data_IF_123758540990
#
_entry.id   IF_123758540990
#
_cell.length_a   1.000
_cell.length_b   1.000
_cell.length_c   1.000
_cell.angle_alpha   90.00
_cell.angle_beta   90.00
_cell.angle_gamma   90.00
#
_symmetry.space_group_name_H-M   'P 1'
#
loop_
_entity.id
_entity.type
_entity.pdbx_description
1 polymer ?
#
# COMPACT_ATOMS: atom_id res chain seq x y z
N UNK A 1 1.70 -16.57 3.70
CA UNK A 1 1.39 -16.48 2.33
C UNK A 1 0.80 -15.62 1.87
N UNK A 2 1.20 -14.70 0.98
CA UNK A 2 0.14 -13.74 0.63
C UNK A 2 -0.12 -14.42 -0.52
N UNK A 3 -1.46 -14.53 -0.73
CA UNK A 3 -1.98 -15.16 -2.16
C UNK A 3 -2.11 -14.03 -3.46
N UNK A 4 -1.23 -13.49 -4.15
CA UNK A 4 -1.01 -12.71 -5.21
C UNK A 4 -2.22 -13.36 -5.87
N UNK A 5 -3.24 -12.52 -5.98
CA UNK A 5 -4.67 -12.22 -6.59
C UNK A 5 -5.15 -13.87 -7.02
N UNK A 6 -6.82 -14.33 -6.86
CA UNK A 6 -7.98 -14.92 -6.81
C UNK A 6 -7.42 -15.77 -8.09
N UNK A 7 -6.51 -15.93 -9.02
CA UNK A 7 -6.40 -16.60 -10.29
C UNK A 7 -4.90 -16.92 -10.45
N UNK A 8 -3.96 -16.50 -10.07
CA UNK A 8 -2.17 -16.82 -10.35
C UNK A 8 -2.48 -17.58 -8.99
N UNK A 9 -1.55 -18.75 -9.76
CA UNK A 9 -0.60 -19.80 -8.68
C UNK A 9 0.38 -18.59 -8.80
N UNK A 10 0.76 -18.18 -7.91
CA UNK A 10 2.22 -17.66 -7.68
C UNK A 10 2.19 -16.74 -6.30
N UNK A 11 3.12 -17.16 -5.28
CA UNK A 11 3.72 -16.98 -4.65
C UNK A 11 4.90 -15.75 -4.44
N UNK A 12 4.99 -15.20 -3.38
CA UNK A 12 5.85 -14.41 -3.11
C UNK A 12 6.33 -14.66 -2.09
N UNK A 13 7.87 -15.39 -2.56
CA UNK A 13 8.65 -15.52 -1.12
C UNK A 13 10.22 -14.26 -1.01
N UNK A 14 10.13 -13.91 0.10
CA UNK A 14 11.55 -13.66 0.16
C UNK A 14 12.41 -14.10 0.76
N UNK A 15 13.88 -14.19 0.37
CA UNK A 15 14.94 -14.53 1.02
C UNK A 15 15.33 -14.11 2.59
N UNK A 16 15.98 -15.36 3.51
CA UNK A 16 16.20 -14.69 4.52
C UNK A 16 16.73 -13.01 4.50
N UNK A 17 15.96 -12.02 5.58
CA UNK A 17 16.66 -10.30 4.89
C UNK A 17 17.85 -10.28 6.56
N UNK A 18 18.47 -9.83 5.98
CA UNK A 18 19.16 -8.62 7.05
C UNK A 18 18.49 -7.22 7.91
N UNK A 19 18.50 -7.07 9.09
CA UNK A 19 17.66 -6.13 9.63
C UNK A 19 17.96 -4.48 9.00
N UNK A 20 19.01 -4.49 8.32
CA UNK A 20 19.43 -3.29 7.09
C UNK A 20 18.57 -3.08 6.01
N UNK A 21 17.65 -4.20 5.39
CA UNK A 21 16.94 -4.53 4.07
C UNK A 21 15.34 -4.61 5.26
N UNK A 22 15.52 -5.12 6.07
CA UNK A 22 13.79 -4.72 7.21
C UNK A 22 13.40 -3.44 7.38
N UNK A 23 14.63 -2.73 7.62
CA UNK A 23 14.33 -0.98 7.80
C UNK A 23 13.89 -0.46 6.69
N UNK A 24 14.20 -1.05 5.29
CA UNK A 24 13.89 -0.64 3.88
C UNK A 24 12.61 -0.96 3.63
N UNK A 25 12.22 -2.07 4.35
CA UNK A 25 10.50 -2.46 4.04
C UNK A 25 9.83 -1.16 3.95
N UNK A 26 8.48 -1.34 3.17
CA UNK A 26 7.12 -0.07 3.28
C UNK A 26 6.64 -0.40 4.76
N UNK A 27 6.53 0.61 5.45
CA UNK A 27 5.37 0.07 6.67
C UNK A 27 3.65 0.46 5.81
N UNK A 28 3.33 0.64 5.05
CA UNK A 28 1.86 1.01 4.47
C UNK A 28 2.00 -0.12 3.91
N UNK A 29 1.19 -0.98 3.56
CA UNK A 29 0.79 -2.17 3.49
C UNK A 29 1.74 -3.21 3.21
N UNK A 30 2.06 -2.88 4.61
CA UNK A 30 3.46 -3.69 5.03
C UNK A 30 3.36 -5.62 4.38
N UNK A 31 4.36 -6.29 3.75
CA UNK A 31 4.28 -7.80 3.34
C UNK A 31 3.35 -8.68 4.89
N UNK A 32 3.58 -8.27 5.67
CA UNK A 32 3.81 -9.07 6.75
C UNK A 32 2.32 -8.58 7.86
N UNK A 33 1.34 -7.93 6.87
CA UNK A 33 0.64 -7.03 7.48
C UNK A 33 -0.44 -8.42 8.15
N UNK A 34 -0.76 -8.19 9.27
CA UNK A 34 -2.07 -8.60 9.69
C UNK A 34 -3.25 -8.25 9.66
N UNK A 35 -4.47 -8.58 9.79
CA UNK A 35 -5.82 -8.09 9.13
C UNK A 35 -5.84 -6.88 10.29
N UNK A 36 -4.99 -6.33 11.79
CA UNK A 36 -4.91 -5.26 12.59
C UNK A 36 -4.12 -4.49 12.19
N UNK A 37 -2.84 -4.79 11.51
CA UNK A 37 -1.91 -3.84 10.85
C UNK A 37 -2.73 -2.99 9.70
N UNK A 38 -3.43 -3.90 8.53
CA UNK A 38 -4.35 -3.19 7.79
C UNK A 38 -4.91 -2.59 8.10
N UNK A 39 -5.45 -2.29 9.46
CA UNK A 39 -7.09 -1.46 9.54
C UNK A 39 -6.11 0.19 10.06
N UNK A 40 -5.17 -0.29 10.78
CA UNK A 40 -3.83 0.93 11.11
C UNK A 40 -3.83 1.87 10.25
N UNK A 41 -3.54 1.45 8.91
CA UNK A 41 -3.53 1.99 7.74
C UNK A 41 -4.33 3.34 7.61
N UNK A 42 -5.34 3.54 7.97
CA UNK A 42 -6.48 4.52 7.45
C UNK A 42 -7.27 5.38 8.62
N UNK A 43 -5.94 5.10 9.79
CA UNK A 43 -6.53 6.20 11.42
C UNK A 43 -6.24 7.87 10.82
N UNK A 44 -6.33 8.34 11.74
CA UNK A 44 -6.56 9.85 11.43
C UNK A 44 -4.81 9.80 11.98
N UNK A 45 -4.65 9.16 12.71
CA UNK A 45 -2.74 8.55 13.57
C UNK A 45 -1.91 8.68 12.24
N UNK A 46 -2.63 7.67 11.33
CA UNK A 46 -1.67 7.14 10.15
C UNK A 46 -1.90 8.34 9.08
N UNK A 47 -3.11 8.88 9.14
CA UNK A 47 -2.70 9.84 7.83
C UNK A 47 -1.49 10.96 8.09
N UNK A 48 -1.55 11.38 9.44
CA UNK A 48 -0.18 12.41 9.94
C UNK A 48 1.01 11.75 9.77
N UNK A 49 1.15 10.57 9.94
CA UNK A 49 2.63 10.14 10.31
C UNK A 49 2.81 9.98 8.51
N UNK A 50 2.06 9.49 7.64
CA UNK A 50 2.37 9.75 6.30
C UNK A 50 2.79 11.37 5.22
N UNK A 51 1.57 11.96 6.27
CA UNK A 51 1.61 13.11 5.49
C UNK A 51 2.11 14.58 6.17
N UNK A 52 2.35 14.56 7.90
CA UNK A 52 2.66 15.13 8.41
C UNK A 52 4.56 14.72 8.49
N UNK A 53 4.85 13.78 9.09
CA UNK A 53 5.98 13.19 9.58
C UNK A 53 6.69 12.74 8.20
N UNK A 54 6.09 12.50 7.00
CA UNK A 54 7.05 11.57 6.22
C UNK A 54 7.22 10.25 6.05
N UNK A 55 6.54 9.69 7.06
CA UNK A 55 6.53 8.11 7.31
C UNK A 55 6.61 7.49 5.89
N UNK A 56 7.67 6.58 5.30
CA UNK A 56 7.06 5.56 4.45
C UNK A 56 7.54 4.07 4.87
N UNK A 57 9.00 4.49 5.48
CA UNK A 57 9.74 2.95 5.98
C UNK A 57 9.49 2.32 7.59
N UNK A 58 9.74 1.42 7.72
CA UNK A 58 9.80 0.72 9.12
C UNK A 58 10.81 0.95 9.69
N UNK A 59 12.24 1.56 9.31
CA UNK A 59 13.22 2.54 9.82
C UNK A 59 12.47 3.89 10.25
N UNK A 60 12.04 4.18 10.02
CA UNK A 60 11.45 5.91 10.12
C UNK A 60 10.30 5.66 11.40
N UNK A 61 9.32 4.63 11.60
CA UNK A 61 8.35 4.41 12.52
C UNK A 61 9.40 3.70 13.98
N UNK A 62 10.53 3.07 13.61
CA UNK A 62 11.48 2.84 14.81
C UNK A 62 11.90 4.28 15.28
N UNK A 63 12.22 5.34 14.40
CA UNK A 63 12.75 6.47 14.98
C UNK A 63 11.97 7.21 15.43
N UNK A 64 10.60 6.95 15.50
CA UNK A 64 9.34 8.11 16.26
C UNK A 64 8.91 6.80 17.64
N UNK A 65 9.29 5.53 17.67
CA UNK A 65 8.88 4.90 18.77
C UNK A 65 10.01 5.43 19.64
N UNK A 66 10.94 5.91 19.21
CA UNK A 66 12.61 5.84 20.19
C UNK A 66 12.72 7.06 20.98
N UNK A 67 11.78 8.25 20.81
CA UNK A 67 11.51 9.48 21.18
C UNK A 67 11.43 9.08 22.82
N UNK A 68 11.82 9.96 23.47
CA UNK A 68 12.32 9.96 24.65
C UNK A 68 10.78 10.16 25.83
N UNK A 69 10.02 10.78 25.09
CA UNK A 69 8.65 11.27 25.61
C UNK A 69 7.51 10.37 26.50
N UNK A 70 7.97 8.63 26.34
CA UNK A 70 7.08 7.73 27.19
C UNK A 70 7.98 7.66 27.79
N UNK A 71 9.38 7.70 27.99
CA UNK A 71 10.19 7.35 28.95
C UNK A 71 10.42 7.68 30.49
N UNK A 72 10.48 9.28 29.98
CA UNK A 72 10.79 10.14 31.02
C UNK A 72 9.38 10.68 31.76
N UNK A 73 8.20 10.23 31.55
CA UNK A 73 7.17 10.18 32.28
C UNK A 73 6.50 9.07 33.50
N UNK A 74 7.91 8.28 33.85
CA UNK A 74 7.78 7.55 34.95
C UNK A 74 8.59 8.54 35.93
N UNK A 75 9.22 9.51 36.00
CA UNK A 75 10.16 10.11 36.96
C UNK A 75 8.74 11.70 37.55
N UNK A 76 8.72 12.55 35.95
CA UNK A 76 8.27 14.08 36.55
C UNK A 76 7.75 14.64 35.10
N UNK A 77 6.66 14.26 34.87
CA UNK A 77 5.49 14.91 34.45
C UNK A 77 4.29 15.55 35.50
N UNK A 78 4.46 16.52 35.88
CA UNK A 78 3.75 17.27 36.24
C UNK A 78 2.80 17.75 35.24
N UNK A 79 1.07 17.70 35.65
CA UNK A 79 0.16 17.85 34.55
C UNK A 79 -0.34 18.71 33.50
N UNK A 80 0.59 18.60 32.64
CA UNK A 80 0.79 19.24 31.13
C UNK A 80 0.29 18.71 30.43
N UNK A 81 -0.61 18.90 29.68
CA UNK A 81 -1.87 18.02 28.67
C UNK A 81 -0.76 18.26 27.68
N UNK A 82 0.34 18.71 27.13
CA UNK A 82 0.91 19.62 25.80
C UNK A 82 2.63 18.90 26.63
N UNK A 83 2.73 17.99 25.79
CA UNK A 83 4.71 17.84 25.72
C UNK A 83 5.11 18.82 25.49
N UNK A 84 5.92 19.50 26.27
CA UNK A 84 6.78 20.68 25.84
C UNK A 84 8.12 20.00 24.77
N UNK A 85 8.73 18.77 24.68
CA UNK A 85 10.20 18.36 24.38
C UNK A 85 10.34 19.17 22.99
N UNK A 86 11.56 19.04 22.56
CA UNK A 86 12.28 19.70 21.37
C UNK A 86 11.22 19.42 20.02
N UNK A 87 11.09 17.34 20.01
CA UNK A 87 10.54 17.33 19.08
C UNK A 87 9.18 17.15 19.03
N UNK A 88 8.36 17.20 20.08
CA UNK A 88 6.73 17.50 19.93
C UNK A 88 6.74 18.88 19.26
N UNK A 89 7.87 19.81 19.70
CA UNK A 89 7.26 21.32 19.07
C UNK A 89 7.65 21.60 17.83
N UNK A 90 8.66 20.72 17.09
CA UNK A 90 9.68 20.94 16.14
C UNK A 90 8.53 20.19 15.21
N UNK A 91 7.34 18.84 15.47
CA UNK A 91 5.74 18.41 14.77
C UNK A 91 5.08 19.13 15.04
N UNK A 92 4.53 20.26 15.77
CA UNK A 92 3.31 21.15 15.77
C UNK A 92 4.01 21.79 15.12
N UNK A 93 4.82 22.50 14.82
CA UNK A 93 5.52 23.52 13.73
C UNK A 93 4.77 23.04 12.42
N UNK A 94 5.55 21.21 12.11
CA UNK A 94 4.98 21.01 10.81
C UNK A 94 3.62 20.71 10.62
N UNK A 95 2.54 20.90 11.70
CA UNK A 95 1.38 21.08 11.58
C UNK A 95 0.36 19.47 12.61
N UNK A 96 1.48 19.12 12.79
CA UNK A 96 1.27 17.25 13.76
C UNK A 96 -0.12 17.80 15.19
N UNK A 97 -1.72 18.01 15.19
CA UNK A 97 -2.13 18.49 16.38
C UNK A 97 -1.51 17.79 17.63
N UNK A 98 -1.14 16.48 17.44
CA UNK A 98 -0.77 15.62 18.89
C UNK A 98 0.45 14.52 18.44
N UNK A 99 1.64 14.72 18.55
CA UNK A 99 2.51 14.21 18.25
C UNK A 99 2.72 13.02 19.23
N UNK A 100 2.36 13.36 20.60
CA UNK A 100 2.41 12.11 21.22
C UNK A 100 1.31 11.14 20.78
N UNK A 101 -0.28 10.71 20.06
CA UNK A 101 -0.65 10.02 19.69
C UNK A 101 -0.23 9.44 18.47
N UNK A 102 0.75 10.06 17.48
CA UNK A 102 1.63 9.91 16.51
C UNK A 102 2.64 8.82 17.17
N UNK A 103 3.15 9.15 18.00
CA UNK A 103 4.50 8.26 18.60
C UNK A 103 3.88 6.61 19.06
N UNK A 104 2.21 6.95 19.43
CA UNK A 104 1.60 5.73 20.02
C UNK A 104 1.60 4.92 19.17
N UNK A 105 0.66 5.32 18.15
CA UNK A 105 0.82 4.89 16.93
C UNK A 105 1.50 4.58 15.92
N UNK A 106 3.14 4.87 16.09
CA UNK A 106 4.21 4.29 15.28
C UNK A 106 4.36 2.79 16.06
N UNK A 107 4.20 3.38 17.98
CA UNK A 107 4.64 1.94 18.37
C UNK A 107 3.33 0.54 18.43
N UNK A 108 2.09 1.17 17.86
CA UNK A 108 1.31 0.31 17.68
C UNK A 108 1.19 -0.08 16.10
N UNK A 109 1.85 0.18 15.42
CA UNK A 109 2.10 -0.14 13.91
C UNK A 109 3.34 -0.95 14.11
N UNK A 110 4.05 -1.06 14.80
CA UNK A 110 5.25 -1.48 15.19
C UNK A 110 5.38 -2.89 15.32
N UNK A 111 4.70 -3.15 16.53
CA UNK A 111 4.10 -3.84 17.35
C UNK A 111 3.46 -4.78 16.78
N UNK A 112 3.04 -4.77 15.29
CA UNK A 112 2.05 -5.39 14.65
C UNK A 112 2.51 -6.06 13.30
N UNK A 113 3.68 -5.92 13.03
CA UNK A 113 4.80 -6.19 11.97
C UNK A 113 5.38 -7.89 12.51
N UNK A 114 4.71 -8.72 12.03
CA UNK A 114 5.16 -10.19 12.01
C UNK A 114 6.87 -10.46 12.38
N UNK A 115 7.45 -11.40 13.15
CA UNK A 115 9.06 -11.11 13.66
C UNK A 115 9.56 -11.19 12.66
N UNK A 116 9.27 -12.28 11.22
CA UNK A 116 10.27 -12.82 10.44
C UNK A 116 10.66 -11.55 9.61
N UNK A 117 9.98 -10.12 10.07
CA UNK A 117 10.22 -8.79 9.06
C UNK A 117 10.67 -7.75 9.85
N UNK A 118 10.52 -7.80 11.19
CA UNK A 118 10.79 -7.08 12.59
C UNK A 118 12.32 -6.68 11.92
N UNK A 119 12.51 -5.66 12.47
CA UNK A 119 14.07 -5.57 12.21
C UNK A 119 15.01 -5.31 13.31
N UNK A 120 14.29 -5.21 14.42
CA UNK A 120 15.32 -6.03 15.70
C UNK A 120 15.07 -7.41 15.78
N UNK A 121 14.10 -8.53 15.24
CA UNK A 121 14.27 -9.78 15.48
C UNK A 121 15.35 -10.60 14.64
N UNK A 122 15.78 -11.18 14.77
CA UNK A 122 16.99 -11.86 14.55
C UNK A 122 16.05 -13.35 13.50
N UNK A 123 16.88 -13.28 12.34
CA UNK A 123 15.94 -14.96 11.97
C UNK A 123 16.57 -15.88 12.93
N UNK A 124 15.62 -16.72 12.77
CA UNK A 124 15.91 -18.12 14.04
C UNK A 124 16.63 -19.06 13.34
N UNK A 125 17.33 -20.03 14.02
CA UNK A 125 17.97 -21.09 13.28
C UNK A 125 16.98 -22.14 13.00
N UNK A 126 17.16 -22.27 11.66
CA UNK A 126 15.84 -23.28 10.66
C UNK A 126 16.89 -24.72 11.07
N UNK A 127 17.90 -24.67 11.22
CA UNK A 127 18.83 -26.05 10.86
C UNK A 127 19.00 -26.62 9.34
N UNK A 128 18.93 -25.23 8.32
CA UNK A 128 18.64 -25.78 6.84
C UNK A 128 19.72 -25.70 5.87
N UNK A 129 20.62 -24.47 6.86
CA UNK A 129 21.98 -24.43 6.23
C UNK A 129 22.81 -25.61 6.08
N UNK A 130 23.23 -25.30 4.58
CA UNK A 130 23.98 -26.30 4.31
C UNK A 130 25.04 -26.96 5.55
N UNK A 131 25.91 -28.22 5.17
CA UNK A 131 27.03 -28.69 6.36
C UNK A 131 27.85 -28.32 5.19
N UNK A 132 29.38 -28.14 6.27
CA UNK A 132 30.47 -28.06 5.18
C UNK A 132 30.63 -29.18 4.35
N UNK A 133 30.53 -30.47 4.27
CA UNK A 133 30.44 -31.12 3.26
C UNK A 133 29.50 -30.98 2.21
N UNK A 134 28.27 -31.01 2.48
CA UNK A 134 27.16 -30.70 1.28
C UNK A 134 27.85 -28.98 0.64
N UNK A 135 28.45 -27.93 1.00
CA UNK A 135 29.02 -27.03 0.51
C UNK A 135 30.15 -27.74 -0.29
N UNK A 136 31.10 -28.46 -0.15
CA UNK A 136 32.34 -29.05 -0.95
C UNK A 136 31.32 -29.83 -1.95
N UNK A 137 29.95 -30.58 -1.74
CA UNK A 137 29.78 -31.72 -2.66
C UNK A 137 28.84 -30.44 -3.53
N UNK A 138 28.38 -29.42 -3.35
CA UNK A 138 27.83 -28.60 -4.40
C UNK A 138 28.73 -28.22 -5.44
N UNK A 139 30.13 -28.00 -4.80
CA UNK A 139 31.22 -26.77 -5.44
C UNK A 139 31.95 -27.67 -6.64
N UNK A 140 31.86 -29.49 -6.44
CA UNK A 140 31.82 -30.43 -7.18
C UNK A 140 31.22 -30.38 -8.25
N UNK A 141 29.98 -30.42 -7.93
CA UNK A 141 28.53 -30.59 -9.12
C UNK A 141 28.37 -29.17 -9.50
N UNK A 142 28.87 -28.23 -9.16
CA UNK A 142 28.90 -26.90 -10.36
C UNK A 142 30.14 -26.91 -11.39
N UNK A 143 31.39 -27.45 -10.75
CA UNK A 143 31.85 -27.94 -12.28
C UNK A 143 31.23 -29.29 -13.01
N UNK A 144 31.33 -30.22 -12.86
CA UNK A 144 30.52 -31.54 -13.51
C UNK A 144 29.49 -31.30 -14.23
N UNK A 145 28.41 -30.20 -13.63
CA UNK A 145 27.17 -30.29 -14.35
C UNK A 145 26.05 -31.32 -13.61
N UNK A 146 26.71 -31.43 -11.92
CA UNK A 146 25.88 -32.49 -11.76
C UNK A 146 24.78 -32.03 -11.24
N UNK A 147 23.58 -32.67 -10.08
CA UNK A 147 22.75 -31.93 -9.02
C UNK A 147 23.14 -31.06 -7.73
N UNK A 148 22.54 -29.96 -7.93
CA UNK A 148 23.30 -29.13 -6.76
C UNK A 148 21.57 -29.31 -5.78
N UNK A 149 21.98 -29.27 -4.38
CA UNK A 149 21.34 -28.80 -3.29
C UNK A 149 21.30 -27.51 -2.41
N UNK A 150 19.99 -27.06 -2.86
CA UNK A 150 19.88 -25.97 -2.91
C UNK A 150 20.07 -25.39 -1.34
N UNK A 151 20.57 -24.27 -1.19
CA UNK A 151 21.41 -23.67 0.11
C UNK A 151 19.98 -22.97 0.82
N UNK A 152 18.80 -23.02 1.57
CA UNK A 152 18.12 -21.95 1.86
C UNK A 152 18.57 -20.36 3.03
N UNK A 153 19.61 -20.77 3.44
CA UNK A 153 20.66 -20.27 4.16
C UNK A 153 21.18 -18.53 2.86
N UNK A 154 20.80 -18.45 2.00
CA UNK A 154 21.25 -17.57 1.71
C UNK A 154 20.79 -16.51 1.97
N UNK A 155 21.46 -15.25 2.46
CA UNK A 155 20.77 -14.43 3.31
C UNK A 155 21.41 -13.12 2.36
N UNK A 156 20.54 -12.53 1.55
CA UNK A 156 20.63 -11.39 0.68
C UNK A 156 20.71 -10.18 1.12
N UNK A 157 22.24 -9.63 1.04
CA UNK A 157 22.54 -7.94 0.94
C UNK A 157 22.78 -7.26 0.28
N UNK A 158 22.25 -6.93 -0.58
CA UNK A 158 21.84 -6.57 -2.21
C UNK A 158 20.42 -5.53 -1.94
N UNK A 159 20.29 -5.05 -2.70
CA UNK A 159 18.93 -4.09 -3.14
C UNK A 159 17.86 -4.90 -2.35
N UNK A 160 16.80 -4.15 -2.12
CA UNK A 160 15.51 -4.59 -1.71
C UNK A 160 14.65 -5.72 -2.93
N UNK A 161 14.93 -4.98 -4.16
CA UNK A 161 14.87 -5.91 -5.29
C UNK A 161 15.20 -7.16 -5.12
N UNK A 162 16.16 -7.33 -5.11
CA UNK A 162 16.95 -8.76 -5.17
C UNK A 162 17.07 -9.90 -4.81
N UNK A 163 16.00 -8.84 -3.26
CA UNK A 163 15.52 -10.12 -1.97
C UNK A 163 14.06 -11.12 -2.39
N UNK A 164 13.15 -10.50 -3.33
CA UNK A 164 11.91 -10.99 -3.47
C UNK A 164 11.88 -11.98 -4.99
N UNK A 165 11.35 -13.35 -4.17
CA UNK A 165 11.11 -14.06 -5.28
C UNK A 165 9.61 -14.75 -5.67
N UNK A 166 9.43 -14.78 -6.90
CA UNK A 166 7.84 -14.76 -7.91
C UNK A 166 7.96 -16.34 -7.78
N UNK A 167 7.58 -17.44 -7.11
CA UNK A 167 7.31 -18.75 -7.36
C UNK A 167 6.18 -18.88 -8.41
N UNK A 168 5.99 -19.77 -9.36
CA UNK A 168 4.61 -19.95 -10.10
C UNK A 168 4.82 -21.43 -10.49
N UNK A 169 3.44 -22.00 -10.25
CA UNK A 169 3.37 -23.18 -10.37
C UNK A 169 3.09 -23.76 -12.36
N UNK A 170 3.02 -22.93 -12.82
CA UNK A 170 3.24 -23.07 -14.69
C UNK A 170 4.56 -22.10 -14.89
N UNK A 171 5.08 -23.06 -15.67
CA UNK A 171 5.79 -22.12 -16.60
C UNK A 171 5.96 -20.68 -17.12
N UNK A 172 6.42 -20.21 -17.00
CA UNK A 172 6.08 -18.04 -17.72
C UNK A 172 5.65 -18.75 -18.75
N UNK A 173 4.48 -17.99 -18.60
CA UNK A 173 3.85 -17.75 -19.90
C UNK A 173 4.78 -16.42 -20.78
N UNK A 174 5.07 -16.45 -22.07
CA UNK A 174 5.77 -15.41 -22.68
C UNK A 174 5.16 -14.37 -22.25
N UNK A 175 4.31 -13.95 -21.98
CA UNK A 175 3.43 -12.40 -21.56
C UNK A 175 3.88 -12.68 -19.97
N UNK A 176 3.78 -11.64 -19.24
CA UNK A 176 3.64 -11.06 -17.85
C UNK A 176 2.01 -11.05 -18.00
N UNK A 177 1.26 -11.76 -17.25
CA UNK A 177 -0.15 -11.84 -15.99
C UNK A 177 -0.51 -10.37 -16.18
N UNK A 178 -0.91 -9.82 -17.03
CA UNK A 178 -1.42 -8.11 -16.75
C UNK A 178 -2.74 -8.76 -16.23
N UNK A 179 -3.07 -7.56 -14.75
CA UNK A 179 -4.51 -7.48 -14.57
C UNK A 179 -5.29 -6.77 -15.87
N UNK A 180 -6.26 -7.09 -15.65
CA UNK A 180 -7.53 -7.45 -16.76
C UNK A 180 -8.44 -6.41 -16.12
N UNK A 181 -7.92 -4.68 -17.12
CA UNK A 181 -8.33 -3.37 -16.49
C UNK A 181 -9.63 -3.56 -16.21
N UNK A 182 -10.04 -3.83 -14.85
CA UNK A 182 -11.22 -3.49 -14.39
C UNK A 182 -11.69 -1.99 -14.60
N UNK A 183 -12.38 -1.55 -15.86
CA UNK A 183 -12.85 -0.26 -16.05
C UNK A 183 -14.11 -0.09 -17.01
N UNK A 184 -15.06 0.45 -17.29
CA UNK A 184 -15.78 0.61 -18.55
C UNK A 184 -14.91 1.09 -19.43
N UNK A 185 -14.93 -0.59 -20.64
CA UNK A 185 -14.67 0.05 -21.84
C UNK A 185 -15.59 0.77 -22.21
N UNK A 186 -15.73 2.50 -22.16
CA UNK A 186 -16.24 3.37 -22.97
C UNK A 186 -15.97 2.91 -24.53
N UNK A 187 -16.49 2.03 -25.45
CA UNK A 187 -16.64 1.97 -26.95
C UNK A 187 -16.85 3.07 -27.35
N UNK A 188 -15.80 4.08 -27.83
CA UNK A 188 -15.94 5.54 -28.39
C UNK A 188 -17.34 6.02 -28.53
N UNK A 189 -17.51 7.01 -27.93
CA UNK A 189 -18.49 8.29 -27.37
C UNK A 189 -18.23 9.14 -28.72
N UNK A 190 -18.55 8.63 -30.18
CA UNK A 190 -18.94 9.88 -30.83
C UNK A 190 -19.82 10.56 -30.72
N UNK A 191 -19.26 11.96 -30.41
CA UNK A 191 -19.91 13.22 -30.17
C UNK A 191 -20.18 14.49 -31.83
N UNK A 192 -21.63 14.41 -31.88
CA UNK A 192 -21.54 15.09 -33.31
C UNK A 192 -21.72 16.47 -32.93
N UNK A 193 -20.78 17.27 -32.80
CA UNK A 193 -20.76 19.04 -33.10
C UNK A 193 -21.95 19.26 -34.61
N UNK A 194 -22.46 20.20 -33.97
CA UNK A 194 -22.86 21.23 -35.06
C UNK A 194 -22.20 22.65 -34.41
N UNK A 195 -21.47 23.35 -35.55
CA UNK A 195 -21.12 24.48 -35.71
C UNK A 195 -22.26 25.28 -36.17
N UNK A 196 -23.31 26.24 -35.92
CA UNK A 196 -23.52 26.97 -36.55
C UNK A 196 -22.80 28.05 -36.65
N UNK A 197 -22.58 28.41 -37.38
CA UNK A 197 -21.99 29.59 -38.01
C UNK A 197 -22.95 30.75 -38.55
N UNK A 198 -23.19 31.58 -37.20
CA UNK A 198 -23.98 32.43 -37.31
C UNK A 198 -23.72 33.61 -37.92
N UNK A 199 -23.64 34.01 -38.99
CA UNK A 199 -23.41 35.21 -40.02
C UNK A 199 -23.78 36.36 -39.22
N UNK A 200 -23.10 37.24 -38.91
CA UNK A 200 -23.01 38.61 -38.11
C UNK A 200 -23.55 39.57 -39.16
N UNK A 201 -25.29 39.75 -38.84
CA UNK A 201 -25.94 40.30 -39.98
C UNK A 201 -26.44 41.45 -38.97
N UNK A 202 -26.01 42.77 -38.05
CA UNK A 202 -26.47 43.80 -37.31
C UNK A 202 -27.89 43.84 -37.90
N UNK A 203 -28.87 43.70 -36.58
CA UNK A 203 -29.69 44.61 -36.23
C UNK A 203 -30.75 44.56 -35.67
N UNK A 204 -31.01 45.06 -33.91
CA UNK A 204 -32.39 45.31 -33.97
C UNK A 204 -33.39 44.68 -32.99
N UNK A 205 -33.01 44.78 -32.08
CA UNK A 205 -34.55 44.52 -30.72
C UNK A 205 -35.79 45.49 -30.61
N UNK A 206 -36.98 44.74 -31.06
CA UNK A 206 -37.58 45.19 -29.26
C UNK A 206 -38.33 44.25 -29.15
N UNK A 207 -38.52 44.17 -27.80
CA UNK A 207 -40.37 44.28 -26.60
C UNK A 207 -41.12 42.69 -26.64
N UNK A 208 -41.35 42.47 -26.04
CA UNK A 208 -42.71 42.14 -25.57
C UNK A 208 -42.46 40.22 -24.68
N UNK A 209 -42.76 40.57 -23.56
CA UNK A 209 -43.29 39.63 -22.60
C UNK A 209 -45.05 39.01 -23.40
N UNK A 210 -45.61 38.07 -22.74
CA UNK A 210 -45.34 36.99 -22.28
C UNK A 210 -46.36 35.73 -22.59
N UNK A 211 -46.48 34.75 -21.73
CA UNK A 211 -47.37 33.51 -21.64
C UNK A 211 -48.50 33.12 -22.72
N UNK A 212 -48.82 31.51 -23.23
CA UNK A 212 -49.66 30.73 -22.60
C UNK A 212 -49.52 29.48 -22.53
N UNK A 213 -50.38 28.80 -21.94
CA UNK A 213 -50.32 27.35 -21.65
C UNK A 213 -51.32 26.61 -22.77
N UNK A 214 -51.09 25.62 -22.43
CA UNK A 214 -52.35 24.57 -23.47
C UNK A 214 -51.93 23.35 -24.12
N UNK A 215 -51.96 21.96 -23.54
CA UNK A 215 -53.08 21.37 -23.05
C UNK A 215 -54.20 20.94 -24.23
N UNK A 216 -53.76 19.41 -24.19
CA UNK A 216 -54.82 18.07 -24.66
C UNK A 216 -53.91 16.69 -25.19
N UNK A 217 -54.14 15.83 -24.49
CA UNK A 217 -55.10 14.84 -24.66
C UNK A 217 -55.67 14.65 -25.90
N UNK A 218 -56.07 13.48 -26.13
CA UNK A 218 -56.20 11.66 -25.52
C UNK A 218 -55.73 11.11 -26.65
N UNK A 219 -55.35 9.33 -26.69
CA UNK A 219 -56.39 8.34 -26.68
C UNK A 219 -55.36 6.94 -26.50
N UNK A 220 -55.49 6.12 -25.62
CA UNK A 220 -57.07 5.30 -25.46
C UNK A 220 -57.11 4.29 -25.12
N UNK A 221 -56.65 3.03 -24.93
CA UNK A 221 -57.20 1.75 -24.83
C UNK A 221 -56.62 0.55 -25.31
N UNK A 222 -55.84 -0.57 -24.84
CA UNK A 222 -57.03 -1.25 -23.88
C UNK A 222 -56.32 -2.49 -22.97
N UNK A 223 -57.22 -3.15 -22.66
CA UNK A 223 -56.51 -3.42 -21.20
C UNK A 223 -56.20 -5.15 -21.21
N UNK A 224 -56.37 -6.04 -20.10
CA UNK A 224 -55.55 -7.40 -19.91
C UNK A 224 -55.96 -7.95 -19.93
N UNK A 225 -55.72 -9.41 -19.75
CA UNK A 225 -55.84 -10.88 -19.11
C UNK A 225 -55.17 -12.01 -18.74
N UNK A 226 -54.35 -12.13 -17.72
CA UNK A 226 -54.22 -13.16 -16.75
C UNK A 226 -53.63 -14.36 -17.75
N UNK A 227 -52.55 -14.87 -16.42
CA UNK A 227 -52.98 -15.82 -15.47
C UNK A 227 -51.44 -15.84 -14.87
#
# INVERSE_FOLDING_TARGET
MLDAGAGSHTNLAAIKLTGALKNKLPIWYHLGASKYLRRLNNTPASDCLRNVHGVVTVAQVLLLTRRIHLIEAEGKQDRWDVCQCRGCREDRRKGCPHPEKCCEAAGELLAQIHPRWHPKCEPGDDKLTLTSGRKRDNTEALREGGVLTFNPSVTERGALDDVFRAFTDRPPGTAPTMRAVKGRIVVEESWTVYVEVASLTKQRSPKGLPMYQGGARLDGTDQPRHL
#
